data_IF_778740457630
#
_entry.id   IF_778740457630
#
_cell.length_a   1.000
_cell.length_b   1.000
_cell.length_c   1.000
_cell.angle_alpha   90.00
_cell.angle_beta   90.00
_cell.angle_gamma   90.00
#
_symmetry.space_group_name_H-M   'P 1'
#
loop_
_entity.id
_entity.type
_entity.pdbx_description
1 polymer ?
#
# COMPACT_ATOMS: atom_id res chain seq x y z
N UNK A 1 7.66 -8.98 8.27
CA UNK A 1 8.16 -9.49 7.47
C UNK A 1 7.75 -10.05 6.08
N UNK A 2 8.26 -10.20 5.04
CA UNK A 2 7.67 -10.56 3.59
C UNK A 2 7.84 -11.90 3.16
N UNK A 3 6.57 -12.66 4.12
CA UNK A 3 6.89 -14.02 4.49
C UNK A 3 7.09 -15.30 2.86
N UNK A 4 6.04 -13.87 2.19
CA UNK A 4 5.56 -14.68 0.47
C UNK A 4 6.78 -14.65 -0.29
N UNK A 5 7.90 -13.62 0.01
CA UNK A 5 8.90 -13.12 -1.05
C UNK A 5 9.92 -13.82 -0.46
N UNK A 6 9.97 -14.39 0.82
CA UNK A 6 10.83 -15.17 1.70
C UNK A 6 10.71 -16.59 1.57
N UNK A 7 9.74 -17.02 1.54
CA UNK A 7 9.28 -18.48 0.60
C UNK A 7 9.38 -18.61 -0.60
N UNK A 8 9.66 -17.60 -2.13
CA UNK A 8 9.69 -17.64 -3.32
C UNK A 8 10.94 -17.57 -3.45
N UNK A 9 12.12 -16.83 -2.82
CA UNK A 9 13.31 -16.94 -2.52
C UNK A 9 13.71 -18.47 -2.18
N UNK A 10 13.43 -18.69 -1.18
CA UNK A 10 13.96 -20.42 -0.95
C UNK A 10 13.86 -21.62 -1.83
N UNK A 11 12.19 -21.15 -2.24
CA UNK A 11 11.96 -22.56 -3.26
C UNK A 11 13.05 -22.08 -4.49
N UNK A 12 13.40 -21.02 -4.90
CA UNK A 12 14.19 -20.64 -6.17
C UNK A 12 15.52 -21.27 -6.07
N UNK A 13 16.04 -21.08 -4.88
CA UNK A 13 17.24 -21.85 -4.51
C UNK A 13 17.35 -23.23 -4.29
N UNK A 14 16.17 -23.73 -4.09
CA UNK A 14 16.00 -25.13 -3.31
C UNK A 14 16.69 -25.79 -1.95
N UNK A 15 16.34 -24.63 -1.22
CA UNK A 15 16.74 -24.54 -0.06
C UNK A 15 16.19 -25.64 0.98
N UNK A 16 16.86 -26.29 1.63
CA UNK A 16 16.65 -27.80 2.65
C UNK A 16 15.86 -26.94 3.78
N UNK A 17 15.03 -27.93 4.38
CA UNK A 17 14.30 -27.21 5.67
C UNK A 17 13.62 -25.63 5.30
N UNK A 18 13.20 -25.45 4.43
CA UNK A 18 12.59 -24.34 4.00
C UNK A 18 11.56 -24.22 5.16
N UNK A 19 10.50 -25.03 5.03
CA UNK A 19 9.42 -24.93 6.13
C UNK A 19 9.81 -24.35 7.41
N UNK A 20 11.03 -25.29 8.25
CA UNK A 20 11.22 -25.03 9.47
C UNK A 20 11.64 -23.78 9.52
N UNK A 21 12.44 -23.19 8.74
CA UNK A 21 12.89 -21.82 8.50
C UNK A 21 12.45 -21.09 8.61
N UNK A 22 11.28 -21.31 7.99
CA UNK A 22 10.03 -20.18 7.84
C UNK A 22 9.16 -19.95 9.10
N UNK A 23 9.10 -21.43 9.79
CA UNK A 23 8.54 -21.62 10.94
C UNK A 23 9.19 -21.05 12.00
N UNK A 24 10.46 -20.94 12.16
CA UNK A 24 11.45 -20.56 12.52
C UNK A 24 11.33 -18.76 13.14
N UNK A 25 11.22 -18.24 12.09
CA UNK A 25 10.83 -16.71 11.51
C UNK A 25 9.91 -16.32 11.84
N UNK A 26 8.78 -16.99 11.84
CA UNK A 26 7.47 -16.72 12.56
C UNK A 26 7.23 -16.83 13.38
N UNK A 27 7.94 -17.62 14.62
CA UNK A 27 8.39 -17.77 15.92
C UNK A 27 8.78 -16.83 16.55
N UNK A 28 9.91 -15.87 15.40
CA UNK A 28 10.58 -14.44 16.23
C UNK A 28 9.39 -13.86 16.29
N UNK A 29 8.48 -13.66 15.57
CA UNK A 29 7.41 -12.41 16.03
C UNK A 29 6.20 -12.99 16.36
N UNK A 30 5.70 -13.88 15.82
CA UNK A 30 4.39 -14.30 16.32
C UNK A 30 4.13 -15.22 17.82
N UNK A 31 3.75 -15.43 18.71
CA UNK A 31 3.51 -16.33 20.21
C UNK A 31 2.64 -17.03 19.73
N UNK A 32 2.83 -17.76 19.18
CA UNK A 32 2.12 -19.37 18.70
C UNK A 32 2.87 -20.43 18.70
N UNK A 33 1.58 -21.65 18.95
CA UNK A 33 2.85 -22.95 18.74
C UNK A 33 3.76 -23.22 17.88
N UNK A 34 4.19 -23.75 18.06
CA UNK A 34 5.53 -24.85 17.07
C UNK A 34 4.77 -25.44 15.66
N UNK A 35 3.74 -25.57 16.41
CA UNK A 35 2.80 -26.72 15.49
C UNK A 35 1.95 -25.87 14.08
N UNK A 36 1.56 -24.62 14.87
CA UNK A 36 0.90 -23.55 14.43
C UNK A 36 1.60 -22.54 12.98
N UNK A 37 2.67 -22.53 13.81
CA UNK A 37 3.90 -21.63 12.90
C UNK A 37 4.41 -22.40 11.69
N UNK A 38 4.31 -23.90 11.69
CA UNK A 38 4.59 -24.81 10.64
C UNK A 38 2.94 -25.14 9.91
N UNK A 39 1.70 -25.04 9.79
CA UNK A 39 0.66 -25.19 9.30
C UNK A 39 0.65 -23.87 8.88
N UNK A 40 1.09 -22.02 9.30
CA UNK A 40 1.32 -21.03 8.73
C UNK A 40 2.13 -21.17 7.14
N UNK A 41 3.53 -21.63 7.68
CA UNK A 41 5.03 -21.94 6.72
C UNK A 41 4.39 -22.60 5.26
N UNK A 42 3.79 -23.73 6.10
CA UNK A 42 2.90 -24.34 4.71
C UNK A 42 2.37 -24.12 4.37
N UNK A 43 1.61 -23.49 4.22
CA UNK A 43 0.80 -22.54 3.66
C UNK A 43 1.06 -21.31 2.96
N UNK A 44 2.21 -20.63 3.47
CA UNK A 44 2.96 -19.69 2.23
C UNK A 44 3.53 -20.26 1.39
N UNK A 45 4.34 -21.48 1.70
CA UNK A 45 5.06 -22.41 0.74
C UNK A 45 3.64 -22.66 -0.43
N UNK A 46 2.95 -23.47 0.14
CA UNK A 46 1.95 -23.67 -1.25
C UNK A 46 1.42 -22.34 -1.88
N UNK A 47 1.17 -21.31 -1.64
CA UNK A 47 0.64 -20.36 -2.26
C UNK A 47 2.02 -19.46 -3.00
N UNK A 48 3.38 -19.51 -2.58
CA UNK A 48 4.28 -19.16 -3.08
C UNK A 48 4.47 -19.69 -4.14
N UNK A 49 4.46 -21.06 -4.15
CA UNK A 49 4.61 -22.21 -5.28
C UNK A 49 3.59 -21.88 -6.41
N UNK A 50 2.67 -20.96 -6.05
CA UNK A 50 1.10 -20.93 -7.43
C UNK A 50 1.84 -19.54 -8.20
N UNK A 51 2.64 -18.68 -7.46
CA UNK A 51 2.99 -17.83 -8.09
C UNK A 51 4.46 -17.25 -8.61
N UNK A 52 5.00 -18.40 -8.76
CA UNK A 52 6.47 -18.37 -9.15
C UNK A 52 6.96 -18.45 -10.99
N UNK A 53 5.53 -19.17 -11.23
CA UNK A 53 5.77 -18.79 -12.68
C UNK A 53 4.17 -18.84 -13.18
N UNK A 54 3.47 -17.72 -13.05
CA UNK A 54 2.29 -17.94 -13.26
C UNK A 54 2.45 -17.77 -14.89
N UNK A 55 1.58 -18.59 -15.73
CA UNK A 55 1.60 -18.53 -17.22
C UNK A 55 0.72 -17.28 -17.56
N UNK A 56 1.35 -16.86 -19.08
CA UNK A 56 0.50 -15.58 -19.14
C UNK A 56 1.20 -14.17 -18.69
N UNK A 57 1.62 -13.33 -20.35
CA UNK A 57 1.71 -12.03 -20.36
C UNK A 57 1.88 -11.48 -19.28
N UNK A 58 0.00 -10.98 -18.90
CA UNK A 58 -0.46 -10.17 -17.75
C UNK A 58 0.01 -10.58 -16.66
N UNK A 59 0.62 -11.90 -16.30
CA UNK A 59 0.76 -11.85 -14.75
C UNK A 59 2.01 -11.73 -14.49
N UNK A 60 3.01 -11.63 -15.51
CA UNK A 60 4.64 -11.02 -15.61
C UNK A 60 4.91 -9.97 -15.51
N UNK A 61 5.21 -9.04 -14.51
CA UNK A 61 5.91 -7.91 -14.72
C UNK A 61 6.76 -7.36 -14.57
N UNK A 62 7.13 -5.86 -15.89
CA UNK A 62 7.80 -5.51 -16.25
C UNK A 62 8.67 -5.20 -15.08
N UNK A 63 10.07 -5.72 -15.02
CA UNK A 63 10.98 -5.45 -14.17
C UNK A 63 12.16 -4.08 -14.86
N UNK A 64 12.25 -3.51 -14.17
CA UNK A 64 13.09 -1.89 -14.50
C UNK A 64 14.61 -1.66 -13.89
N UNK A 65 14.75 -3.09 -13.02
CA UNK A 65 16.13 -2.99 -12.17
C UNK A 65 16.08 -1.58 -11.66
N UNK A 66 15.57 -0.83 -11.04
CA UNK A 66 15.86 0.56 -10.53
C UNK A 66 15.11 0.42 -9.01
N UNK A 67 15.35 0.70 -8.07
CA UNK A 67 14.34 0.74 -6.78
C UNK A 67 13.71 2.11 -6.86
N UNK A 68 12.45 2.51 -6.03
CA UNK A 68 11.84 3.53 -5.70
C UNK A 68 12.99 4.74 -5.04
N UNK A 69 14.07 3.96 -4.20
CA UNK A 69 15.00 4.83 -3.30
C UNK A 69 15.98 5.19 -4.50
N UNK A 70 16.25 4.61 -5.25
CA UNK A 70 17.42 4.94 -6.36
C UNK A 70 17.06 6.03 -7.45
N UNK A 71 15.63 5.59 -7.73
CA UNK A 71 14.50 7.03 -8.46
C UNK A 71 14.48 8.05 -7.59
N UNK A 72 14.40 7.81 -6.46
CA UNK A 72 13.75 9.14 -5.30
C UNK A 72 12.48 9.41 -5.50
N UNK A 73 11.51 7.83 -5.82
CA UNK A 73 10.16 8.83 -5.45
C UNK A 73 9.70 8.80 -4.12
N UNK A 74 8.71 9.58 -3.99
CA UNK A 74 8.53 10.14 -2.50
C UNK A 74 9.70 11.32 -1.90
N UNK A 75 10.60 11.52 -2.74
CA UNK A 75 11.22 12.83 -2.17
C UNK A 75 10.61 13.65 -2.67
N UNK A 76 9.33 14.48 -3.36
CA UNK A 76 9.35 15.66 -3.88
C UNK A 76 10.55 16.11 -4.94
N UNK A 77 11.30 15.07 -5.08
CA UNK A 77 12.64 15.87 -6.30
C UNK A 77 11.71 15.19 -7.73
N UNK A 78 12.94 15.65 -8.69
CA UNK A 78 12.63 14.96 -10.36
C UNK A 78 12.28 13.54 -10.59
N UNK A 79 12.99 12.68 -9.95
CA UNK A 79 12.15 11.08 -9.91
C UNK A 79 11.38 10.78 -9.91
N UNK A 80 10.78 11.37 -8.38
CA UNK A 80 9.27 12.02 -8.13
C UNK A 80 8.21 12.30 -9.27
N UNK A 81 8.63 13.46 -9.74
CA UNK A 81 7.69 14.23 -10.61
C UNK A 81 7.53 13.12 -12.03
N UNK A 82 9.28 12.50 -12.16
CA UNK A 82 8.86 12.21 -13.44
C UNK A 82 8.13 10.32 -13.21
N UNK A 83 7.82 10.09 -12.04
CA UNK A 83 7.27 8.56 -12.16
C UNK A 83 5.97 9.25 -12.26
N UNK A 84 5.60 10.01 -11.43
CA UNK A 84 4.07 10.61 -11.34
C UNK A 84 3.57 11.08 -12.94
N UNK A 85 4.21 11.73 -13.82
CA UNK A 85 4.03 11.58 -15.25
C UNK A 85 3.56 10.41 -15.89
N UNK A 86 5.08 10.20 -15.60
CA UNK A 86 4.76 8.41 -16.28
C UNK A 86 3.21 7.35 -16.27
N UNK A 87 3.06 7.97 -14.55
CA UNK A 87 1.89 6.91 -14.62
C UNK A 87 0.46 7.50 -14.69
N UNK A 88 0.58 9.33 -15.22
CA UNK A 88 -0.48 9.96 -15.88
C UNK A 88 -0.70 9.63 -17.33
N UNK A 89 0.91 9.12 -18.03
CA UNK A 89 0.54 9.09 -19.29
C UNK A 89 0.39 7.73 -19.54
N UNK A 90 0.27 6.49 -18.18
CA UNK A 90 0.00 5.20 -18.14
C UNK A 90 -1.85 5.27 -18.08
N UNK A 91 -2.33 6.45 -17.34
CA UNK A 91 -3.82 6.51 -16.85
C UNK A 91 -4.48 7.07 -18.27
N UNK A 92 -3.77 7.88 -18.73
CA UNK A 92 -4.27 8.75 -19.88
C UNK A 92 -4.74 9.87 -19.88
N UNK A 93 -5.59 10.36 -20.59
CA UNK A 93 -6.64 11.78 -20.78
C UNK A 93 -7.85 11.14 -20.48
N UNK A 94 -8.33 11.59 -19.27
CA UNK A 94 -9.55 11.46 -18.75
C UNK A 94 -11.03 12.55 -19.18
N UNK A 95 -12.22 12.40 -18.80
CA UNK A 95 -13.14 13.72 -18.48
C UNK A 95 -13.48 14.14 -17.61
N UNK A 96 -12.09 14.08 -16.78
CA UNK A 96 -12.25 14.78 -15.43
C UNK A 96 -11.70 16.51 -15.55
N UNK A 97 -11.94 17.67 -15.00
CA UNK A 97 -11.78 18.62 -15.43
C UNK A 97 -10.28 18.55 -15.23
N UNK A 98 -9.88 18.33 -13.82
CA UNK A 98 -8.58 17.99 -13.15
C UNK A 98 -8.25 16.69 -13.50
N UNK A 99 -7.79 15.79 -14.24
CA UNK A 99 -6.88 14.63 -13.98
C UNK A 99 -5.26 14.57 -13.57
N UNK A 100 -4.91 13.09 -13.66
CA UNK A 100 -3.80 12.80 -13.38
C UNK A 100 -2.63 13.58 -14.26
N UNK A 101 -2.79 14.22 -15.26
CA UNK A 101 -1.96 14.93 -16.27
C UNK A 101 -1.74 16.25 -15.65
N UNK A 102 -2.56 16.83 -14.94
CA UNK A 102 -2.15 17.94 -14.13
C UNK A 102 -1.35 18.11 -12.80
N UNK A 103 -1.28 16.59 -12.18
CA UNK A 103 -0.30 16.75 -11.12
C UNK A 103 -0.62 17.52 -9.97
N UNK A 104 -2.31 17.28 -9.58
CA UNK A 104 -2.44 18.56 -8.64
C UNK A 104 -2.35 18.03 -7.63
N UNK A 105 -3.38 18.67 -6.28
CA UNK A 105 -3.42 17.68 -4.73
C UNK A 105 -4.48 17.04 -4.85
N UNK A 106 -5.37 17.35 -6.20
CA UNK A 106 -7.04 16.62 -6.45
C UNK A 106 -7.25 16.37 -7.71
N UNK A 107 -8.29 15.38 -7.73
CA UNK A 107 -8.92 15.22 -9.25
C UNK A 107 -10.35 16.11 -8.88
N UNK A 108 -10.82 16.55 -9.81
CA UNK A 108 -12.06 17.26 -10.31
C UNK A 108 -12.76 16.52 -11.15
N UNK A 109 -14.25 16.76 -11.35
CA UNK A 109 -15.43 16.39 -12.03
C UNK A 109 -16.47 16.96 -12.19
N UNK A 110 -17.01 16.87 -13.28
CA UNK A 110 -18.24 17.96 -13.46
C UNK A 110 -19.47 16.92 -12.59
N UNK A 111 -20.61 17.07 -11.64
CA UNK A 111 -21.54 16.98 -11.78
C UNK A 111 -22.86 17.40 -11.09
N UNK A 112 -23.90 17.12 -11.95
CA UNK A 112 -25.39 17.81 -11.06
C UNK A 112 -24.90 19.61 -11.35
N UNK A 113 -24.16 19.88 -12.55
CA UNK A 113 -23.60 21.33 -12.51
C UNK A 113 -23.03 21.97 -11.71
N UNK A 114 -22.13 21.20 -10.66
CA UNK A 114 -21.40 21.67 -9.65
C UNK A 114 -20.01 20.76 -10.04
N UNK A 115 -18.87 21.20 -9.20
CA UNK A 115 -18.01 20.71 -9.45
C UNK A 115 -17.43 19.88 -8.12
N UNK A 116 -16.88 18.40 -8.10
CA UNK A 116 -16.78 17.63 -7.00
C UNK A 116 -15.03 17.25 -7.43
N UNK A 117 -14.53 18.19 -5.95
CA UNK A 117 -13.28 17.57 -5.67
C UNK A 117 -13.17 16.43 -4.76
N UNK A 118 -12.12 15.68 -5.53
CA UNK A 118 -11.62 14.43 -4.99
C UNK A 118 -10.50 14.16 -4.34
N UNK A 119 -9.83 13.86 -3.06
CA UNK A 119 -8.50 13.21 -2.74
C UNK A 119 -8.29 12.00 -2.03
N UNK A 120 -7.55 11.81 -2.48
CA UNK A 120 -7.03 10.35 -1.63
C UNK A 120 -6.00 10.71 -0.96
N UNK A 121 -5.77 10.05 0.40
CA UNK A 121 -4.36 10.22 1.13
C UNK A 121 -4.15 9.35 1.99
N UNK A 122 -2.70 8.79 2.24
CA UNK A 122 -2.58 7.81 2.65
C UNK A 122 -1.42 8.22 4.07
N UNK A 123 -1.67 7.17 5.21
CA UNK A 123 -0.27 6.91 5.96
C UNK A 123 0.64 6.20 6.02
N UNK A 124 1.61 6.47 6.80
CA UNK A 124 3.16 6.16 6.88
C UNK A 124 2.75 5.03 8.16
N UNK A 125 3.41 3.94 7.79
CA UNK A 125 3.26 2.89 9.00
C UNK A 125 3.93 3.39 10.14
N UNK A 126 5.20 4.22 9.76
CA UNK A 126 5.55 5.11 11.16
C UNK A 126 4.50 5.45 12.34
N UNK A 127 3.18 6.13 11.60
CA UNK A 127 2.39 6.04 12.68
C UNK A 127 1.39 5.59 13.25
N UNK A 128 1.29 3.89 13.03
CA UNK A 128 0.70 3.00 13.10
C UNK A 128 1.04 2.64 14.93
N UNK A 129 1.73 3.15 15.38
CA UNK A 129 1.98 2.81 17.20
C UNK A 129 1.19 4.07 17.74
N UNK A 130 0.96 4.93 17.05
CA UNK A 130 -0.01 6.79 17.49
C UNK A 130 -0.59 6.27 16.79
N UNK A 131 -2.48 5.59 16.85
CA UNK A 131 -3.23 5.20 15.86
C UNK A 131 -4.46 6.49 15.92
N UNK A 132 -4.89 7.36 17.47
CA UNK A 132 -5.10 8.52 17.62
C UNK A 132 -4.36 9.68 17.00
N UNK A 133 -3.24 9.79 16.64
CA UNK A 133 -2.44 11.06 15.84
C UNK A 133 -2.44 10.43 14.23
N UNK A 134 -2.33 9.43 14.12
CA UNK A 134 -2.71 8.60 12.58
C UNK A 134 -3.57 8.80 12.26
N UNK A 135 -5.04 8.66 12.81
CA UNK A 135 -6.38 9.17 12.87
C UNK A 135 -6.60 10.77 12.03
N UNK A 136 -5.81 11.49 12.91
CA UNK A 136 -5.90 13.25 13.14
C UNK A 136 -5.56 13.41 12.37
N UNK A 137 -3.87 12.88 11.82
CA UNK A 137 -3.01 13.22 10.32
C UNK A 137 -3.80 12.86 9.29
N UNK A 138 -4.61 12.21 9.38
CA UNK A 138 -4.57 11.22 7.56
C UNK A 138 -5.83 12.80 7.39
N UNK A 139 -6.65 12.48 8.44
CA UNK A 139 -8.01 13.08 8.00
C UNK A 139 -7.57 14.80 7.90
N UNK A 140 -6.54 15.17 8.52
CA UNK A 140 -6.09 16.70 8.06
C UNK A 140 -5.10 16.82 7.01
N UNK A 141 -4.69 15.79 6.69
CA UNK A 141 -4.07 15.65 5.12
C UNK A 141 -4.86 15.92 4.05
N UNK A 142 -5.80 14.79 4.00
CA UNK A 142 -7.16 14.89 3.08
C UNK A 142 -7.61 16.23 3.73
N UNK A 143 -8.52 17.04 4.44
CA UNK A 143 -8.52 17.94 4.48
C UNK A 143 -8.07 19.11 3.54
N UNK A 144 -6.85 19.06 3.98
CA UNK A 144 -6.20 20.42 3.51
C UNK A 144 -6.10 20.40 2.04
N UNK A 145 -6.05 18.98 1.44
CA UNK A 145 -6.08 19.03 -0.24
C UNK A 145 -7.30 19.36 -0.81
N UNK A 146 -8.17 19.11 -0.21
CA UNK A 146 -9.47 19.91 -0.29
C UNK A 146 -9.83 21.23 -0.50
N UNK A 147 -9.12 21.93 0.70
CA UNK A 147 -9.38 23.00 0.81
C UNK A 147 -8.26 24.25 0.31
N UNK A 148 -7.32 23.27 -0.31
CA UNK A 148 -6.60 23.96 -1.49
C UNK A 148 -6.66 24.41 -2.50
N UNK A 149 -7.81 23.47 -2.90
CA UNK A 149 -8.69 23.27 -4.53
C UNK A 149 -9.75 24.48 -4.07
N UNK A 150 -10.09 25.06 -2.97
CA UNK A 150 -11.13 26.01 -2.49
C UNK A 150 -12.50 25.54 -2.32
N UNK A 151 -12.58 24.24 -2.31
CA UNK A 151 -13.52 23.46 -1.97
C UNK A 151 -13.68 23.13 -0.78
N UNK A 152 -15.18 22.84 -0.77
CA UNK A 152 -15.65 23.00 1.04
C UNK A 152 -16.10 21.44 1.13
N UNK A 153 -15.07 20.71 1.97
CA UNK A 153 -15.35 19.51 2.33
C UNK A 153 -16.95 18.85 2.56
N UNK A 154 -17.86 17.99 1.71
CA UNK A 154 -18.80 17.67 2.37
C UNK A 154 -19.11 16.03 2.62
N UNK A 155 -18.06 15.15 2.73
CA UNK A 155 -18.16 13.77 3.03
C UNK A 155 -16.50 12.89 3.34
N UNK A 156 -16.17 12.25 4.11
CA UNK A 156 -14.64 12.06 4.17
C UNK A 156 -15.11 10.04 4.30
N UNK A 157 -14.45 10.03 3.68
CA UNK A 157 -14.25 7.92 3.74
C UNK A 157 -12.60 7.43 4.54
N UNK A 158 -13.23 6.44 5.46
CA UNK A 158 -11.64 6.30 5.85
C UNK A 158 -11.71 4.87 5.62
N UNK A 159 -10.42 3.83 5.26
CA UNK A 159 -10.33 2.74 5.00
C UNK A 159 -9.28 2.17 5.45
N UNK A 160 -9.54 0.85 6.42
CA UNK A 160 -8.54 1.25 7.55
C UNK A 160 -7.80 -0.26 7.24
N UNK A 161 -7.07 -0.79 7.14
CA UNK A 161 -6.43 -2.20 7.01
C UNK A 161 -5.45 -2.56 8.71
N UNK A 162 -5.68 -3.69 9.27
CA UNK A 162 -5.22 -3.88 10.50
C UNK A 162 -4.68 -5.04 10.03
N UNK A 163 -4.05 -5.73 10.40
CA UNK A 163 -2.85 -7.41 10.38
C UNK A 163 -3.73 -7.85 11.34
N UNK A 164 -3.59 -9.66 11.16
CA UNK A 164 -4.72 -10.15 11.50
C UNK A 164 -4.23 -10.74 13.38
N UNK A 165 -2.65 -10.35 13.52
CA UNK A 165 -2.12 -9.92 15.07
C UNK A 165 -2.53 -8.83 15.89
N UNK A 166 -2.84 -7.66 14.85
CA UNK A 166 -3.09 -6.00 15.37
C UNK A 166 -4.09 -6.28 16.37
N UNK A 167 -3.63 -5.28 17.13
CA UNK A 167 -4.86 -5.22 18.16
C UNK A 167 -6.30 -4.16 18.03
N UNK A 168 -6.93 -4.66 17.88
CA UNK A 168 -8.59 -4.18 17.47
C UNK A 168 -9.22 -2.82 17.67
N UNK A 169 -8.07 -2.49 19.02
CA UNK A 169 -8.29 -0.83 19.86
C UNK A 169 -7.78 -0.09 18.65
N UNK A 170 -6.65 -0.32 17.73
CA UNK A 170 -6.18 0.73 17.37
C UNK A 170 -6.96 1.05 15.96
N UNK A 171 -8.39 0.55 15.92
CA UNK A 171 -9.37 0.87 14.55
C UNK A 171 -10.06 2.08 15.51
N UNK A 172 -10.24 2.09 16.79
CA UNK A 172 -11.01 2.59 17.23
C UNK A 172 -10.29 3.89 17.68
N UNK A 173 -8.95 4.05 18.12
CA UNK A 173 -8.22 4.99 18.49
C UNK A 173 -8.04 5.66 17.44
N UNK A 174 -7.94 5.21 16.31
CA UNK A 174 -7.47 5.77 14.54
C UNK A 174 -9.03 6.71 14.61
N UNK A 175 -9.93 6.29 14.65
CA UNK A 175 -11.24 6.62 14.55
C UNK A 175 -11.76 7.82 15.40
N UNK A 176 -10.99 7.52 16.42
CA UNK A 176 -11.39 9.03 17.47
C UNK A 176 -10.80 9.94 17.15
N UNK A 177 -9.36 10.08 16.55
CA UNK A 177 -8.30 11.14 16.22
C UNK A 177 -8.64 12.06 15.09
#
# INVERSE_FOLDING_TARGET
MDLEGYAKRGILRNEKALEEKLADRILEIKKISRKHAQEIASAVIVEAKAVIKPGGELLTPTISGVTMGDFGVGSRGMGDFYTHEKIAEVIGRTSAVVDSSHLDDSGVVRAGGQYLVVTIDGMHSRLSDFPFLAGFHVARAALRDIYVMGARPVAMLSDIHVADDGDVAKIFDHIAG
#
